data_IF_611350862486
#
_entry.id   IF_611350862486
#
_cell.length_a   1.000
_cell.length_b   1.000
_cell.length_c   1.000
_cell.angle_alpha   90.00
_cell.angle_beta   90.00
_cell.angle_gamma   90.00
#
_symmetry.space_group_name_H-M   'P 1'
#
loop_
_entity.id
_entity.type
_entity.pdbx_description
1 polymer ?
#
# COMPACT_ATOMS: atom_id res chain seq x y z
N UNK A 1 1.85 -8.16 9.03
CA UNK A 1 2.74 -6.55 8.47
C UNK A 1 1.67 -5.62 8.78
N UNK A 2 2.65 -4.28 8.69
CA UNK A 2 1.69 -3.45 9.30
C UNK A 2 1.47 -2.47 8.28
N UNK A 3 2.11 -2.92 7.32
CA UNK A 3 1.68 -1.86 5.91
C UNK A 3 0.50 -2.25 5.02
N UNK A 4 0.26 -4.04 5.32
CA UNK A 4 -0.82 -4.66 5.13
C UNK A 4 -0.53 -4.37 3.48
N UNK A 5 0.32 -4.77 2.87
CA UNK A 5 0.76 -4.97 1.46
C UNK A 5 0.34 -6.13 0.98
N UNK A 6 -0.25 -6.87 1.39
CA UNK A 6 -0.60 -8.05 0.85
C UNK A 6 -2.31 -8.20 0.43
N UNK A 7 -3.09 -6.68 1.40
CA UNK A 7 -4.41 -6.80 1.03
C UNK A 7 -4.66 -5.86 -0.06
N UNK A 8 -3.41 -4.87 0.63
CA UNK A 8 -3.36 -3.84 -1.52
C UNK A 8 -3.20 -4.26 -2.94
N UNK A 9 -1.97 -5.03 -2.89
CA UNK A 9 -1.47 -6.19 -4.17
C UNK A 9 -2.25 -6.94 -4.62
N UNK A 10 -3.53 -7.39 -3.65
CA UNK A 10 -5.06 -8.23 -4.00
C UNK A 10 -5.77 -7.51 -4.33
N UNK A 11 -6.12 -6.38 -3.76
CA UNK A 11 -7.42 -5.40 -4.59
C UNK A 11 -6.53 -4.50 -5.55
N UNK A 12 -5.56 -4.20 -5.39
CA UNK A 12 -4.93 -3.94 -6.98
C UNK A 12 -4.87 -4.93 -8.17
N UNK A 13 -4.94 -6.47 -7.85
CA UNK A 13 -4.95 -7.39 -8.72
C UNK A 13 -6.43 -7.56 -8.89
N UNK A 14 -7.04 -7.34 -7.60
CA UNK A 14 -9.08 -7.70 -8.11
C UNK A 14 -9.34 -6.65 -8.98
N UNK A 15 -9.09 -5.24 -8.77
CA UNK A 15 -9.57 -3.99 -9.81
C UNK A 15 -9.10 -4.16 -11.31
N UNK A 16 -8.23 -4.26 -11.63
CA UNK A 16 -7.64 -4.80 -12.95
C UNK A 16 -7.35 -5.90 -13.59
N UNK A 17 -7.82 -7.07 -12.90
CA UNK A 17 -7.99 -8.39 -13.40
C UNK A 17 -8.35 -8.52 -15.12
N UNK A 18 -7.90 -8.96 -16.26
CA UNK A 18 -9.13 -8.78 -17.60
C UNK A 18 -9.31 -7.59 -17.74
N UNK A 19 -8.46 -6.60 -17.65
CA UNK A 19 -8.80 -5.43 -17.88
C UNK A 19 -7.75 -4.91 -19.19
N UNK A 20 -8.11 -4.37 -20.49
CA UNK A 20 -7.30 -4.57 -21.43
C UNK A 20 -6.86 -3.17 -21.23
N UNK A 21 -5.36 -2.86 -21.03
CA UNK A 21 -4.45 -1.88 -21.13
C UNK A 21 -4.49 -1.24 -19.57
N UNK A 22 -4.18 -2.36 -18.36
CA UNK A 22 -4.50 -2.01 -17.03
C UNK A 22 -3.69 -1.16 -16.39
N UNK A 23 -3.42 -0.05 -15.57
CA UNK A 23 -2.19 0.47 -14.76
C UNK A 23 -1.57 -0.73 -14.31
N UNK A 24 -0.10 -0.57 -14.32
CA UNK A 24 0.78 -1.02 -13.53
C UNK A 24 1.08 -0.81 -11.84
N UNK A 25 1.12 -1.28 -10.66
CA UNK A 25 1.73 -1.22 -9.39
C UNK A 25 2.96 -1.21 -9.33
N UNK A 26 3.72 0.06 -8.60
CA UNK A 26 4.87 -0.05 -8.37
C UNK A 26 4.86 -0.21 -6.89
N UNK A 27 6.00 -0.74 -6.43
CA UNK A 27 6.26 -1.53 -5.51
C UNK A 27 7.38 -0.72 -5.30
N UNK A 28 7.69 0.75 -4.06
CA UNK A 28 8.91 0.45 -3.48
C UNK A 28 9.28 0.35 -2.11
N UNK A 29 9.75 -0.78 -2.19
CA UNK A 29 9.45 -1.47 -0.75
C UNK A 29 11.06 -2.41 -0.26
N UNK A 30 11.49 -2.54 0.95
CA UNK A 30 12.67 -3.26 1.43
C UNK A 30 12.04 -3.96 2.95
N UNK A 31 12.42 -5.09 3.24
CA UNK A 31 12.68 -5.40 4.21
C UNK A 31 13.06 -4.57 5.63
N UNK A 32 13.87 -5.34 6.32
CA UNK A 32 14.76 -5.07 7.20
C UNK A 32 15.92 -5.20 7.05
N UNK A 33 16.28 -5.40 5.58
CA UNK A 33 17.44 -4.83 4.67
C UNK A 33 17.45 -4.81 3.29
N UNK A 34 18.75 -4.43 2.94
CA UNK A 34 18.75 -4.47 1.27
C UNK A 34 19.00 -5.32 0.45
N UNK A 35 19.39 -6.59 1.25
CA UNK A 35 20.01 -8.07 1.24
C UNK A 35 19.28 -8.48 -0.59
N UNK A 36 19.84 -9.34 -1.46
CA UNK A 36 19.16 -10.02 -2.14
C UNK A 36 18.56 -10.80 -1.67
N UNK A 37 18.65 -11.44 -0.44
CA UNK A 37 17.78 -12.63 0.18
C UNK A 37 16.70 -11.94 0.15
N UNK A 38 16.41 -10.88 0.53
CA UNK A 38 14.97 -9.31 1.14
C UNK A 38 14.54 -9.72 0.20
N UNK A 39 15.41 -9.30 -1.07
CA UNK A 39 14.26 -8.61 -2.45
C UNK A 39 14.01 -10.41 -2.78
N UNK A 40 14.54 -11.69 -2.48
CA UNK A 40 14.08 -12.87 -3.22
C UNK A 40 12.82 -13.03 -2.64
N UNK A 41 12.89 -12.50 -1.11
CA UNK A 41 11.55 -12.82 -0.16
C UNK A 41 10.58 -12.30 -0.47
N UNK A 42 10.90 -10.63 -0.89
CA UNK A 42 9.79 -9.58 -1.44
C UNK A 42 9.20 -10.64 -2.96
N UNK A 43 9.54 -10.94 -3.19
CA UNK A 43 8.91 -11.38 -4.61
C UNK A 43 8.29 -12.86 -4.72
N UNK A 44 8.84 -13.85 -3.79
CA UNK A 44 7.71 -14.93 -3.41
C UNK A 44 6.67 -14.61 -2.93
N UNK A 45 6.75 -13.78 -1.99
CA UNK A 45 5.41 -12.70 -1.08
C UNK A 45 4.52 -12.43 -2.21
N UNK A 46 4.87 -11.49 -3.08
CA UNK A 46 4.31 -10.81 -4.24
C UNK A 46 3.49 -12.14 -5.25
N UNK A 47 4.40 -13.47 -5.69
CA UNK A 47 3.91 -14.30 -6.25
C UNK A 47 2.42 -15.15 -5.49
N UNK A 48 3.23 -15.59 -4.67
CA UNK A 48 2.35 -16.21 -3.34
C UNK A 48 0.75 -15.30 -3.72
N UNK A 49 0.58 -13.93 -3.72
CA UNK A 49 -0.58 -12.82 -4.30
C UNK A 49 -1.22 -13.43 -5.41
N UNK A 50 -0.19 -13.46 -6.25
CA UNK A 50 -0.56 -13.84 -7.49
C UNK A 50 -1.62 -15.16 -7.86
N UNK A 51 -0.76 -15.91 -7.34
CA UNK A 51 -1.63 -17.48 -7.11
C UNK A 51 -2.65 -17.70 -6.89
N UNK A 52 -3.01 -16.73 -6.09
CA UNK A 52 -4.47 -16.71 -5.69
C UNK A 52 -5.33 -16.43 -7.01
N UNK A 53 -4.79 -16.17 -8.12
CA UNK A 53 -5.74 -15.11 -8.95
C UNK A 53 -5.28 -16.52 -10.34
N UNK A 54 -6.21 -17.73 -10.36
CA UNK A 54 -5.75 -18.22 -11.52
C UNK A 54 -6.34 -18.26 -12.66
N UNK A 55 -6.16 -18.63 -14.07
CA UNK A 55 -6.78 -18.03 -14.85
C UNK A 55 -7.53 -16.81 -15.25
N UNK A 56 -6.81 -15.99 -14.95
CA UNK A 56 -7.33 -14.09 -15.18
C UNK A 56 -5.49 -13.68 -15.38
N UNK A 57 -6.25 -13.20 -16.56
CA UNK A 57 -4.90 -12.10 -17.04
C UNK A 57 -4.73 -10.94 -15.90
N UNK A 58 -4.07 -10.44 -14.90
CA UNK A 58 -3.19 -9.72 -14.21
C UNK A 58 -2.07 -8.62 -14.88
N UNK A 59 -2.50 -7.15 -14.02
CA UNK A 59 -1.61 -6.51 -14.52
C UNK A 59 -0.19 -6.44 -14.04
N UNK A 60 0.54 -5.68 -14.64
CA UNK A 60 1.95 -5.62 -14.10
C UNK A 60 2.12 -5.08 -12.67
N UNK A 61 3.21 -5.89 -11.79
CA UNK A 61 3.54 -5.23 -10.73
C UNK A 61 5.37 -5.30 -10.44
N UNK A 62 5.81 -3.55 -10.37
CA UNK A 62 6.95 -3.91 -10.93
C UNK A 62 7.67 -2.96 -9.14
N UNK A 63 8.72 -3.86 -8.90
CA UNK A 63 9.19 -4.09 -7.92
C UNK A 63 10.82 -3.33 -7.81
N UNK A 64 10.66 -2.12 -7.30
CA UNK A 64 11.77 -1.31 -6.88
C UNK A 64 11.93 -1.40 -5.11
N UNK A 65 13.34 -2.35 -5.34
CA UNK A 65 14.25 -2.41 -4.50
C UNK A 65 15.26 -1.75 -3.62
N UNK A 66 15.68 -1.02 -2.63
CA UNK A 66 17.05 -0.25 -2.59
C UNK A 66 16.32 0.65 -1.75
N UNK A 67 17.50 1.42 -1.27
CA UNK A 67 17.10 3.06 -1.09
C UNK A 67 16.99 4.22 -1.56
N UNK A 68 16.52 4.78 -1.62
CA UNK A 68 16.24 6.14 -2.56
C UNK A 68 16.77 7.13 -1.77
N UNK A 69 17.42 8.36 -2.37
CA UNK A 69 17.61 9.40 -1.76
C UNK A 69 15.97 10.53 -1.86
N UNK A 70 16.36 11.53 -0.87
CA UNK A 70 14.96 12.35 -1.00
C UNK A 70 14.81 13.01 -2.54
N UNK A 71 15.70 12.98 -3.36
CA UNK A 71 15.66 13.88 -4.95
C UNK A 71 15.43 12.56 -5.52
N UNK A 72 15.67 11.36 -5.51
CA UNK A 72 14.95 10.03 -6.57
C UNK A 72 13.67 9.31 -5.77
N UNK A 73 13.28 10.16 -4.76
CA UNK A 73 11.94 9.76 -4.44
C UNK A 73 10.82 10.89 -4.51
N UNK A 74 11.24 12.22 -4.74
CA UNK A 74 10.66 13.48 -5.07
C UNK A 74 10.46 13.30 -6.74
N UNK A 75 11.39 12.50 -7.24
CA UNK A 75 11.57 12.09 -8.95
C UNK A 75 10.41 11.28 -9.19
N UNK A 76 10.21 10.16 -8.19
CA UNK A 76 9.56 9.06 -8.70
C UNK A 76 7.92 9.66 -8.08
N UNK A 77 7.58 10.83 -7.32
CA UNK A 77 6.60 11.00 -6.99
C UNK A 77 6.24 11.78 -7.89
N UNK A 78 6.61 12.73 -8.69
CA UNK A 78 6.16 14.01 -9.75
C UNK A 78 6.91 12.92 -10.96
N UNK A 79 6.75 11.86 -11.42
CA UNK A 79 6.93 10.86 -12.63
C UNK A 79 5.60 10.99 -13.59
N UNK A 80 5.39 11.39 -14.54
CA UNK A 80 4.50 11.94 -15.30
C UNK A 80 3.44 10.18 -15.72
N UNK A 81 4.44 9.55 -15.12
CA UNK A 81 3.26 8.06 -15.21
C UNK A 81 2.91 7.45 -13.88
N UNK A 82 3.39 8.68 -12.81
CA UNK A 82 2.50 7.75 -11.63
C UNK A 82 1.43 8.75 -11.60
N UNK A 83 0.24 7.61 -11.06
CA UNK A 83 -0.85 8.68 -10.89
C UNK A 83 -1.39 8.97 -9.54
N UNK A 84 -1.17 8.11 -9.05
CA UNK A 84 -1.46 7.92 -7.27
C UNK A 84 -0.54 6.54 -6.51
N UNK A 85 -0.23 7.37 -5.73
CA UNK A 85 -0.02 6.60 -3.95
C UNK A 85 -0.87 5.64 -3.22
N UNK A 86 -0.67 4.88 -3.35
CA UNK A 86 -1.74 3.74 -2.55
C UNK A 86 -1.26 3.44 -1.52
N UNK A 87 -1.85 3.17 0.00
CA UNK A 87 -1.29 2.39 1.23
C UNK A 87 -2.37 2.23 1.83
N UNK A 88 -2.74 0.74 2.40
CA UNK A 88 -3.67 0.03 3.31
C UNK A 88 -3.23 -0.22 4.31
N UNK A 89 -2.36 0.88 5.33
CA UNK A 89 -2.06 0.46 6.29
C UNK A 89 -2.91 0.32 7.58
N UNK A 90 -2.31 -0.34 8.47
CA UNK A 90 -3.34 -0.84 9.78
C UNK A 90 -2.88 0.50 10.73
N UNK A 91 -2.05 1.48 10.48
CA UNK A 91 -1.95 2.52 11.65
C UNK A 91 -0.40 2.98 11.01
N UNK A 92 -0.36 4.43 10.87
CA UNK A 92 0.82 5.10 11.25
C UNK A 92 1.28 6.22 12.32
N UNK A 93 2.03 6.31 12.53
CA UNK A 93 2.55 7.45 13.94
C UNK A 93 2.21 8.51 12.83
N UNK A 94 2.92 8.79 12.13
CA UNK A 94 2.78 10.36 11.01
C UNK A 94 2.10 10.14 9.71
N UNK A 95 2.79 9.43 9.18
CA UNK A 95 2.53 8.77 7.48
C UNK A 95 3.38 10.10 6.37
N UNK A 96 4.69 10.00 6.58
CA UNK A 96 5.22 10.54 6.08
C UNK A 96 5.30 10.22 4.52
N UNK A 97 4.99 8.69 4.09
CA UNK A 97 5.70 9.15 2.36
C UNK A 97 4.08 9.41 1.70
N UNK A 98 3.17 9.62 2.46
CA UNK A 98 1.64 10.01 2.42
C UNK A 98 2.02 11.37 2.65
N UNK A 99 2.53 12.32 3.33
CA UNK A 99 2.51 13.69 3.03
C UNK A 99 3.88 13.96 1.81
N UNK A 100 4.53 13.30 1.85
CA UNK A 100 5.42 13.92 0.33
C UNK A 100 5.19 13.42 -1.13
N UNK A 101 4.36 12.30 -1.05
CA UNK A 101 3.35 12.02 -1.98
C UNK A 101 2.44 13.75 -2.03
N UNK A 102 1.58 13.91 -1.12
CA UNK A 102 0.57 14.97 -1.44
C UNK A 102 1.33 16.48 -1.45
N UNK A 103 2.64 16.31 -1.21
CA UNK A 103 3.06 17.92 -1.25
C UNK A 103 3.75 17.99 -3.07
N UNK A 104 4.37 17.04 -3.51
CA UNK A 104 3.99 16.84 -4.95
C UNK A 104 2.93 16.66 -5.95
N UNK A 105 1.80 17.06 -5.22
CA UNK A 105 0.28 17.13 -5.95
C UNK A 105 -0.21 15.52 -6.19
N UNK A 106 0.63 14.99 -6.03
CA UNK A 106 0.25 13.35 -6.39
C UNK A 106 -0.88 12.62 -5.19
N UNK A 107 -2.39 12.29 -6.04
CA UNK A 107 -3.11 11.85 -5.09
C UNK A 107 -3.13 10.91 -4.49
N UNK A 108 -3.55 11.07 -3.06
CA UNK A 108 -3.38 9.82 -2.30
C UNK A 108 -4.52 9.04 -1.81
N UNK A 109 -4.42 7.69 -1.93
CA UNK A 109 -5.60 6.68 -1.38
C UNK A 109 -4.89 5.88 -0.18
N UNK A 110 -5.56 6.07 1.31
CA UNK A 110 -5.15 5.92 2.10
C UNK A 110 -6.04 4.77 3.34
N UNK A 111 -5.89 4.37 4.47
CA UNK A 111 -6.61 3.95 5.44
C UNK A 111 -7.38 5.39 5.83
N UNK A 112 -8.67 5.31 6.17
CA UNK A 112 -9.30 6.31 6.79
C UNK A 112 -8.88 6.41 8.21
N UNK A 113 -7.79 6.06 8.70
CA UNK A 113 -7.33 5.78 10.18
C UNK A 113 -5.71 6.52 10.31
N UNK A 114 -5.75 7.32 12.23
CA UNK A 114 -4.74 6.90 12.54
C UNK A 114 -3.89 9.17 12.18
N UNK A 115 -2.09 8.61 12.34
CA UNK A 115 -1.91 10.15 12.26
C UNK A 115 -1.83 10.76 10.59
N UNK A 116 -1.89 10.10 9.79
CA UNK A 116 -2.05 11.22 8.43
C UNK A 116 -3.48 11.70 8.09
N UNK A 117 -4.01 11.47 9.15
CA UNK A 117 -5.52 12.11 9.12
C UNK A 117 -5.43 13.91 9.37
N UNK A 118 -4.07 13.96 9.91
CA UNK A 118 -3.74 14.89 10.61
C UNK A 118 -3.55 16.10 9.36
N UNK A 119 -3.46 15.63 8.19
CA UNK A 119 -2.90 16.32 7.19
C UNK A 119 -3.82 15.65 5.66
N UNK A 120 -4.07 14.63 5.40
CA UNK A 120 -5.08 14.17 4.73
C UNK A 120 -6.34 13.87 4.80
N UNK A 121 -7.11 14.37 4.49
CA UNK A 121 -8.79 14.90 4.08
C UNK A 121 -9.71 14.60 2.84
N UNK A 122 -11.05 14.16 3.14
CA UNK A 122 -11.87 13.75 2.17
C UNK A 122 -11.89 14.34 1.04
N UNK A 123 -11.82 15.80 1.38
CA UNK A 123 -11.83 16.75 -0.08
C UNK A 123 -10.40 16.36 -0.96
N UNK A 124 -9.68 16.16 -0.37
CA UNK A 124 -8.31 16.27 -0.63
C UNK A 124 -7.40 14.77 -1.58
N UNK A 125 -8.06 13.58 -0.37
CA UNK A 125 -7.95 12.33 -0.53
C UNK A 125 -8.80 11.68 -0.74
N UNK A 126 -8.52 10.07 -1.13
CA UNK A 126 -9.15 8.68 -1.15
C UNK A 126 -9.04 8.26 0.38
N UNK A 127 -9.42 8.42 1.13
CA UNK A 127 -9.80 7.82 2.74
C UNK A 127 -10.46 6.35 2.46
N UNK A 128 -9.98 5.62 2.81
CA UNK A 128 -10.81 3.87 2.43
C UNK A 128 -11.29 4.20 3.98
N UNK A 129 -12.55 3.46 3.25
CA UNK A 129 -13.24 3.08 4.84
C UNK A 129 -12.69 0.82 5.21
N UNK A 130 -13.44 1.42 6.84
CA UNK A 130 -12.60 -0.23 7.49
C UNK A 130 -13.49 0.11 8.70
N UNK A 131 -12.55 -0.76 9.07
CA UNK A 131 -12.99 -1.31 11.10
C UNK A 131 -11.85 -1.38 12.17
N UNK A 132 -11.87 -0.99 12.94
CA UNK A 132 -10.84 -0.95 14.27
C UNK A 132 -11.06 -2.48 14.87
N UNK A 133 -10.23 -3.56 14.72
CA UNK A 133 -10.15 -4.39 15.31
C UNK A 133 -8.90 -4.83 16.34
N UNK A 134 -9.43 -6.13 17.22
CA UNK A 134 -8.05 -6.31 18.22
C UNK A 134 -6.65 -6.88 17.09
N UNK A 135 -5.65 -6.75 17.54
CA UNK A 135 -4.10 -7.40 16.63
C UNK A 135 -4.67 -8.42 17.26
N UNK A 136 -4.04 -9.35 15.82
CA UNK A 136 -3.84 -10.84 16.06
C UNK A 136 -2.71 -11.26 17.04
N UNK A 137 -2.40 -12.30 17.73
CA UNK A 137 -2.41 -12.89 18.74
C UNK A 137 -0.62 -13.08 18.31
N UNK A 138 -0.75 -13.19 16.79
CA UNK A 138 0.32 -13.80 16.15
C UNK A 138 1.24 -12.51 15.86
N UNK A 139 1.31 -11.39 15.91
CA UNK A 139 1.90 -10.45 15.66
C UNK A 139 1.77 -9.65 17.16
N UNK A 140 1.93 -9.90 18.06
CA UNK A 140 2.04 -9.21 19.50
C UNK A 140 3.52 -9.23 19.98
N UNK A 141 3.99 -7.83 19.85
CA UNK A 141 5.75 -7.60 19.95
C UNK A 141 5.74 -6.94 21.37
N UNK A 142 5.75 -7.88 22.83
CA UNK A 142 5.99 -6.64 23.88
C UNK A 142 7.57 -6.04 23.88
N UNK A 143 7.92 -4.83 24.31
CA UNK A 143 6.55 -4.24 24.68
C UNK A 143 6.25 -3.17 23.91
N UNK A 144 6.33 -3.39 22.82
CA UNK A 144 5.68 -2.48 21.32
C UNK A 144 4.28 -2.55 20.68
N UNK A 145 3.78 -4.27 20.83
CA UNK A 145 2.08 -4.21 20.67
C UNK A 145 1.99 -5.39 21.44
N UNK A 146 1.19 -4.51 22.41
CA UNK A 146 0.51 -5.64 23.46
C UNK A 146 -0.90 -5.86 23.23
N UNK A 147 -1.58 -6.91 24.73
CA UNK A 147 -2.98 -6.97 23.92
C UNK A 147 -3.43 -5.50 25.65
N UNK A 148 -4.70 -5.00 25.17
CA UNK A 148 -5.59 -5.07 24.29
C UNK A 148 -5.16 -4.04 22.66
N UNK A 149 -4.08 -3.89 22.20
CA UNK A 149 -3.81 -3.35 21.44
C UNK A 149 -4.83 -3.34 19.78
N UNK A 150 -5.20 -2.75 19.08
CA UNK A 150 -6.39 -2.66 18.32
C UNK A 150 -5.67 -2.09 16.93
N UNK A 151 -5.68 -2.23 15.23
CA UNK A 151 -5.35 -1.25 14.48
C UNK A 151 -6.88 -1.38 13.30
N UNK A 152 -6.63 -0.87 12.57
CA UNK A 152 -7.46 -1.20 10.82
C UNK A 152 -7.08 -1.62 9.80
N UNK A 153 -8.79 -2.40 9.58
CA UNK A 153 -8.37 -2.86 8.58
C UNK A 153 -9.77 -2.64 7.42
N UNK A 154 -8.95 -2.24 6.60
CA UNK A 154 -9.73 -1.36 5.30
C UNK A 154 -10.72 -2.46 4.75
N UNK A 155 -11.76 -2.27 4.05
CA UNK A 155 -12.29 -2.45 3.47
C UNK A 155 -12.39 -3.18 2.52
N UNK A 156 -11.95 -4.21 2.05
CA UNK A 156 -11.40 -4.82 0.50
C UNK A 156 -12.20 -4.15 -0.84
N UNK A 157 -12.96 -4.08 -0.47
CA UNK A 157 -14.42 -3.97 -1.82
C UNK A 157 -14.57 -1.87 -2.38
N UNK A 158 -14.61 -1.65 -0.61
CA UNK A 158 -13.87 -0.13 -1.12
C UNK A 158 -12.75 0.39 -1.33
N UNK A 159 -11.45 -0.32 -1.04
CA UNK A 159 -9.90 -0.01 -2.02
C UNK A 159 -10.17 -0.93 -3.00
N UNK A 160 -10.78 -1.94 -3.66
CA UNK A 160 -10.87 -1.87 -5.56
C UNK A 160 -11.93 -0.74 -6.11
N UNK A 161 -12.87 -0.26 -5.12
CA UNK A 161 -13.81 0.99 -5.86
C UNK A 161 -12.64 2.33 -6.19
N UNK A 162 -11.95 2.40 -4.87
CA UNK A 162 -11.09 3.97 -4.90
C UNK A 162 -10.07 3.61 -6.06
N UNK A 163 -9.38 2.34 -6.12
CA UNK A 163 -8.45 2.47 -7.04
C UNK A 163 -8.46 2.48 -8.06
N UNK A 164 -10.18 1.89 -8.52
CA UNK A 164 -10.78 2.03 -9.93
C UNK A 164 -11.18 3.36 -10.44
N UNK A 165 -10.84 4.87 -9.53
CA UNK A 165 -11.35 5.74 -10.21
C UNK A 165 -10.21 6.44 -10.63
N UNK A 166 -8.70 5.66 -11.12
CA UNK A 166 -7.98 6.57 -11.60
C UNK A 166 -7.53 5.56 -12.80
N UNK A 167 -8.37 4.69 -12.91
CA UNK A 167 -8.33 4.11 -14.45
C UNK A 167 -9.36 5.08 -15.54
#
# INVERSE_FOLDING_TARGET
>A
DRKNIGVMIKSFLKAFSNIQNPPALVLKTNGANFSILDKVNIKKRIQEVKDMFKGVELPNIYLIHGDFTIEEMSTLYNHPKIGAFITCTHGEGFGRPMLEASCCDLPVIASKWSGHLDFLTDSESMLIDGFIKPVPKSVLWNPIIVEPSKWFDVNEADVVRKIRTFH
#
